data_IF_953801923548
#
_entry.id   IF_953801923548
#
_cell.length_a   1.000
_cell.length_b   1.000
_cell.length_c   1.000
_cell.angle_alpha   90.00
_cell.angle_beta   90.00
_cell.angle_gamma   90.00
#
_symmetry.space_group_name_H-M   'P 1'
#
loop_
_entity.id
_entity.type
_entity.pdbx_description
1 polymer ?
#
# COMPACT_ATOMS: atom_id res chain seq x y z
N UNK A 1 -2.02 25.28 -0.90
CA UNK A 1 -2.79 25.14 0.03
C UNK A 1 -1.98 24.61 1.42
N UNK A 2 -2.60 24.78 2.31
CA UNK A 2 -2.66 24.53 3.47
C UNK A 2 -1.92 22.91 3.75
N UNK A 3 -2.52 22.13 2.90
CA UNK A 3 -2.48 20.13 2.69
C UNK A 3 -1.40 19.90 1.88
N UNK A 4 -0.65 20.77 1.20
CA UNK A 4 0.58 20.56 0.28
C UNK A 4 2.07 19.55 0.74
N UNK A 5 1.56 19.33 2.45
CA UNK A 5 3.09 18.64 2.28
C UNK A 5 2.40 17.52 3.92
N UNK A 6 1.04 17.39 3.50
CA UNK A 6 0.34 16.37 4.69
C UNK A 6 0.80 15.08 4.75
N UNK A 7 0.70 14.82 3.10
CA UNK A 7 1.16 13.37 2.42
C UNK A 7 2.38 13.01 1.55
N UNK A 8 3.42 12.21 1.62
CA UNK A 8 4.25 12.16 0.42
C UNK A 8 3.80 10.42 -0.12
N UNK A 9 3.59 11.18 -1.32
CA UNK A 9 3.37 10.10 -2.67
C UNK A 9 4.69 9.03 -2.59
N UNK A 10 4.77 7.89 -1.83
CA UNK A 10 5.71 6.61 -2.53
C UNK A 10 5.25 5.63 -3.17
N UNK A 11 5.62 5.12 -4.18
CA UNK A 11 5.36 4.28 -5.12
C UNK A 11 5.34 3.30 -3.89
N UNK A 12 4.49 1.88 -5.03
CA UNK A 12 4.43 0.58 -4.75
C UNK A 12 4.39 0.06 -6.11
N UNK A 13 5.01 -1.09 -6.49
CA UNK A 13 4.88 -1.47 -7.66
C UNK A 13 4.14 -3.23 -7.43
N UNK A 14 3.82 -3.33 -8.18
CA UNK A 14 3.03 -5.23 -8.58
C UNK A 14 3.54 -5.73 -9.68
N UNK A 15 3.88 -6.58 -9.53
CA UNK A 15 3.94 -7.97 -10.87
C UNK A 15 3.04 -8.92 -10.72
N UNK A 16 2.42 -9.77 -12.23
CA UNK A 16 1.61 -10.98 -11.61
C UNK A 16 2.29 -11.55 -13.02
N UNK A 17 2.25 -13.49 -12.60
CA UNK A 17 2.61 -14.10 -13.67
C UNK A 17 1.33 -14.58 -14.35
N UNK A 18 1.91 -15.13 -15.16
CA UNK A 18 0.49 -16.02 -16.19
C UNK A 18 0.05 -17.08 -14.67
N UNK A 19 -1.05 -17.52 -15.30
CA UNK A 19 -1.96 -18.49 -14.30
C UNK A 19 -0.90 -19.48 -14.18
N UNK A 20 -0.81 -20.35 -12.98
CA UNK A 20 -0.26 -21.36 -12.85
C UNK A 20 -0.82 -22.77 -12.88
N UNK A 21 -0.56 -23.62 -13.14
CA UNK A 21 -0.53 -24.86 -12.85
C UNK A 21 -1.13 -25.67 -11.67
N UNK A 22 -1.58 -26.45 -11.08
CA UNK A 22 -2.00 -26.98 -9.62
C UNK A 22 -0.59 -27.39 -9.11
N UNK A 23 0.27 -27.90 -10.08
CA UNK A 23 1.69 -28.85 -9.86
C UNK A 23 2.60 -27.96 -9.01
N UNK A 24 2.75 -26.23 -9.37
CA UNK A 24 3.34 -25.48 -9.54
C UNK A 24 2.91 -24.92 -7.39
N UNK A 25 1.49 -24.57 -7.81
CA UNK A 25 1.08 -24.38 -6.19
C UNK A 25 1.14 -25.29 -5.22
N UNK A 26 1.41 -26.30 -5.48
CA UNK A 26 1.65 -27.43 -4.33
C UNK A 26 3.02 -27.84 -4.06
N UNK A 27 3.75 -27.28 -4.93
CA UNK A 27 5.65 -26.47 -4.53
C UNK A 27 5.20 -25.27 -3.75
N UNK A 28 4.50 -24.24 -4.19
CA UNK A 28 4.33 -22.99 -3.26
C UNK A 28 4.08 -22.95 -2.21
N UNK A 29 2.97 -23.80 -1.96
CA UNK A 29 1.78 -23.81 -1.01
C UNK A 29 0.90 -22.28 -1.22
N UNK A 30 0.40 -21.21 -0.44
CA UNK A 30 -0.68 -20.80 -0.32
C UNK A 30 -1.67 -21.40 -1.02
N UNK A 31 -2.31 -22.34 -0.38
CA UNK A 31 -3.71 -23.25 -0.81
C UNK A 31 -4.96 -22.74 -0.60
N UNK A 32 -5.28 -21.46 0.06
CA UNK A 32 -6.21 -21.35 0.54
C UNK A 32 -6.29 -19.79 0.29
N UNK A 33 -5.08 -18.93 -0.59
CA UNK A 33 -4.73 -17.69 -1.34
C UNK A 33 -4.50 -16.68 0.36
N UNK A 34 -3.95 -17.52 1.13
CA UNK A 34 -3.42 -16.48 1.91
C UNK A 34 -2.27 -15.19 1.38
N UNK A 35 -2.37 -14.10 2.07
CA UNK A 35 -1.67 -12.97 1.80
C UNK A 35 -0.55 -13.50 2.22
N UNK A 36 0.98 -13.05 2.23
CA UNK A 36 2.04 -13.14 2.77
C UNK A 36 3.22 -11.94 2.05
N UNK A 37 3.84 -11.53 3.36
CA UNK A 37 5.08 -10.87 3.09
C UNK A 37 6.28 -11.53 4.46
N UNK A 38 7.32 -10.87 4.05
CA UNK A 38 8.62 -10.90 4.65
C UNK A 38 8.92 -9.82 5.45
N UNK A 39 9.95 -9.59 6.06
CA UNK A 39 9.93 -9.34 7.22
C UNK A 39 12.29 -8.53 6.90
N UNK A 40 12.06 -8.44 5.39
CA UNK A 40 12.86 -7.47 5.11
C UNK A 40 12.93 -5.93 4.75
N UNK A 41 13.72 -4.96 4.88
CA UNK A 41 13.81 -3.56 5.04
C UNK A 41 12.98 -3.17 3.73
N UNK A 42 13.14 -3.99 2.81
CA UNK A 42 12.27 -3.41 1.34
C UNK A 42 11.18 -4.35 1.32
N UNK A 43 9.85 -4.04 2.06
CA UNK A 43 8.84 -5.47 2.38
C UNK A 43 8.63 -5.99 0.95
N UNK A 44 8.32 -6.80 1.09
CA UNK A 44 7.75 -7.68 -0.35
C UNK A 44 5.96 -8.22 0.52
N UNK A 45 5.05 -8.54 -0.68
CA UNK A 45 3.65 -8.68 -0.52
C UNK A 45 3.32 -9.59 -1.15
N UNK A 46 2.76 -10.65 -1.12
CA UNK A 46 2.01 -11.55 -2.27
C UNK A 46 0.48 -12.23 -2.04
N UNK A 47 -0.04 -12.59 -2.90
CA UNK A 47 -1.38 -14.02 -3.11
C UNK A 47 -1.48 -14.38 -3.99
N UNK A 48 -1.60 -15.40 -4.16
CA UNK A 48 -2.79 -16.53 -4.87
C UNK A 48 -3.87 -15.70 -5.40
N UNK A 49 -3.96 -15.08 -6.95
CA UNK A 49 -5.13 -14.64 -7.16
C UNK A 49 -6.52 -16.19 -7.56
N UNK A 50 -7.83 -15.00 -7.81
CA UNK A 50 -8.70 -15.84 -8.37
C UNK A 50 -8.51 -16.75 -9.38
N UNK A 51 -7.67 -16.57 -10.42
CA UNK A 51 -7.36 -17.32 -11.70
C UNK A 51 -6.36 -17.90 -12.00
N UNK A 52 -5.48 -18.20 -10.44
CA UNK A 52 -3.84 -18.68 -10.32
C UNK A 52 -2.80 -18.03 -10.60
N UNK A 53 -2.90 -16.51 -10.65
CA UNK A 53 -1.66 -16.23 -10.54
C UNK A 53 -1.23 -15.62 -9.18
N UNK A 54 0.45 -15.38 -9.33
CA UNK A 54 0.85 -15.31 -8.38
C UNK A 54 0.74 -13.59 -8.64
N UNK A 55 0.13 -12.46 -7.84
CA UNK A 55 0.37 -11.51 -7.87
C UNK A 55 1.51 -11.04 -6.44
N UNK A 56 2.31 -10.22 -7.07
CA UNK A 56 3.67 -10.06 -6.29
C UNK A 56 4.26 -8.62 -5.96
N UNK A 57 4.32 -7.98 -4.57
CA UNK A 57 4.52 -6.58 -4.79
C UNK A 57 5.34 -6.07 -3.69
N UNK A 58 6.16 -4.93 -3.84
CA UNK A 58 7.23 -4.43 -3.24
C UNK A 58 7.01 -2.94 -3.23
N UNK A 59 7.65 -2.43 -2.30
CA UNK A 59 8.38 -0.86 -1.69
C UNK A 59 9.58 -1.32 -2.53
N UNK A 60 9.81 -0.29 -3.72
CA UNK A 60 11.13 -0.09 -3.90
C UNK A 60 10.83 1.26 -4.78
N UNK A 61 10.22 1.88 -5.17
CA UNK A 61 10.25 2.95 -6.12
C UNK A 61 10.03 4.40 -5.34
N UNK A 62 11.21 4.89 -5.94
CA UNK A 62 12.15 6.28 -5.05
C UNK A 62 10.98 7.34 -5.03
N UNK A 63 10.72 8.45 -4.09
CA UNK A 63 10.00 9.44 -4.17
C UNK A 63 10.54 10.66 -5.26
N UNK A 64 9.54 11.03 -5.92
CA UNK A 64 9.89 12.26 -7.05
C UNK A 64 9.58 13.12 -6.63
N UNK A 65 10.64 13.88 -6.96
CA UNK A 65 10.63 15.26 -6.45
C UNK A 65 9.62 16.89 -6.71
N UNK A 66 9.32 17.34 -5.93
CA UNK A 66 8.40 17.89 -6.07
C UNK A 66 6.66 17.51 -5.47
N UNK A 67 6.99 16.01 -5.06
CA UNK A 67 6.12 14.98 -5.13
C UNK A 67 4.96 14.99 -5.95
N UNK A 68 5.67 14.76 -7.24
CA UNK A 68 5.16 14.51 -8.41
C UNK A 68 4.22 13.38 -8.59
N UNK A 69 3.06 12.87 -9.28
CA UNK A 69 2.58 12.08 -9.42
C UNK A 69 2.18 11.82 -11.20
N UNK A 70 2.35 11.01 -11.32
CA UNK A 70 2.61 10.39 -13.19
C UNK A 70 2.19 9.37 -13.66
N UNK A 71 2.04 8.44 -14.26
CA UNK A 71 0.90 7.41 -15.13
C UNK A 71 2.72 6.60 -15.15
N UNK A 72 3.94 7.33 -15.59
CA UNK A 72 4.75 6.48 -16.06
C UNK A 72 5.77 5.98 -14.99
N UNK A 73 5.64 6.66 -13.75
CA UNK A 73 5.83 5.82 -12.34
C UNK A 73 5.22 4.38 -11.86
N UNK A 74 4.36 4.70 -12.89
CA UNK A 74 3.81 3.08 -12.27
C UNK A 74 4.57 1.71 -13.19
N UNK A 75 5.51 2.34 -14.11
CA UNK A 75 6.07 1.24 -15.11
C UNK A 75 7.44 1.79 -14.57
N UNK A 76 8.12 1.38 -13.48
CA UNK A 76 9.43 1.68 -13.46
C UNK A 76 10.18 -0.42 -13.84
N UNK A 77 10.88 -0.41 -14.68
CA UNK A 77 10.91 -1.66 -15.43
C UNK A 77 12.43 -2.21 -14.16
N UNK A 78 13.45 -1.49 -13.85
CA UNK A 78 14.16 -1.36 -13.23
C UNK A 78 13.85 -2.15 -11.66
N UNK A 79 12.02 -1.25 -11.19
CA UNK A 79 11.78 -2.35 -10.09
C UNK A 79 11.06 -3.44 -10.46
N UNK A 80 10.58 -3.31 -11.52
CA UNK A 80 9.67 -5.08 -11.75
C UNK A 80 10.77 -5.73 -12.03
N UNK A 81 11.56 -5.48 -12.61
CA UNK A 81 13.04 -6.98 -12.57
C UNK A 81 13.65 -7.54 -11.19
N UNK A 82 13.47 -6.43 -10.25
CA UNK A 82 13.74 -6.27 -8.79
C UNK A 82 13.26 -7.50 -8.16
N UNK A 83 11.62 -7.01 -8.28
CA UNK A 83 10.45 -7.99 -8.02
C UNK A 83 10.56 -9.23 -8.23
N UNK A 84 10.76 -9.40 -10.50
CA UNK A 84 10.64 -10.23 -10.40
C UNK A 84 12.08 -11.49 -9.82
N UNK A 85 13.10 -10.89 -9.79
CA UNK A 85 14.21 -11.45 -9.06
C UNK A 85 13.91 -12.05 -7.63
N UNK A 86 13.32 -11.23 -7.03
CA UNK A 86 13.18 -11.26 -5.75
C UNK A 86 11.81 -12.60 -5.52
N UNK A 87 11.25 -12.28 -6.52
CA UNK A 87 9.84 -13.93 -6.40
C UNK A 87 10.78 -15.04 -7.15
N UNK A 88 11.62 -15.27 -8.02
CA UNK A 88 12.20 -16.81 -8.25
C UNK A 88 13.22 -17.01 -7.05
N UNK A 89 13.97 -16.05 -6.50
CA UNK A 89 14.59 -16.05 -5.34
C UNK A 89 14.00 -16.79 -4.00
N UNK A 90 12.65 -16.72 -3.88
CA UNK A 90 11.58 -17.23 -2.80
C UNK A 90 11.10 -18.45 -3.13
N UNK A 91 10.61 -18.40 -4.66
CA UNK A 91 10.52 -19.52 -5.18
C UNK A 91 10.84 -19.75 -6.50
N UNK A 92 11.76 -20.63 -6.37
CA UNK A 92 12.19 -20.98 -7.93
C UNK A 92 11.61 -21.94 -8.68
N UNK A 93 10.80 -22.77 -8.46
CA UNK A 93 9.95 -23.06 -9.50
C UNK A 93 8.90 -22.34 -10.67
N UNK A 94 9.24 -20.75 -10.29
CA UNK A 94 8.97 -19.46 -11.04
C UNK A 94 10.07 -19.26 -11.94
N UNK A 95 10.98 -19.39 -11.94
CA UNK A 95 12.36 -18.96 -12.95
C UNK A 95 11.97 -19.23 -14.18
N UNK A 96 10.78 -19.77 -14.94
CA UNK A 96 10.57 -19.98 -16.46
C UNK A 96 9.14 -19.29 -16.71
N UNK A 97 8.30 -18.90 -15.83
CA UNK A 97 7.27 -18.66 -15.78
C UNK A 97 7.10 -16.96 -16.00
N UNK A 98 6.30 -16.61 -16.84
CA UNK A 98 6.09 -15.52 -17.74
C UNK A 98 5.50 -14.28 -16.65
N UNK A 99 5.67 -12.89 -16.57
CA UNK A 99 5.04 -11.78 -15.83
C UNK A 99 4.73 -11.37 -17.19
N UNK A 100 2.98 -11.38 -16.95
CA UNK A 100 1.72 -10.96 -17.80
C UNK A 100 1.53 -9.63 -16.92
N UNK A 101 1.60 -9.06 -16.44
CA UNK A 101 1.26 -7.70 -16.05
C UNK A 101 1.91 -6.96 -14.72
N UNK A 102 2.06 -5.93 -15.11
CA UNK A 102 2.94 -5.05 -14.48
C UNK A 102 2.04 -3.64 -14.11
N UNK A 103 1.86 -2.83 -13.07
CA UNK A 103 1.12 -1.77 -12.34
C UNK A 103 1.69 -1.43 -11.24
N UNK A 104 1.39 -0.46 -10.78
CA UNK A 104 1.53 0.11 -9.38
C UNK A 104 0.76 1.60 -9.30
N UNK A 105 1.27 2.19 -8.14
CA UNK A 105 0.28 3.36 -7.92
C UNK A 105 0.85 4.26 -5.95
N UNK A 106 0.77 5.60 -6.35
CA UNK A 106 1.34 6.09 -4.92
C UNK A 106 1.04 5.74 -3.95
N UNK A 107 1.27 5.63 -2.67
CA UNK A 107 0.66 5.22 -1.19
C UNK A 107 0.93 6.95 -0.94
N UNK A 108 -0.13 7.11 0.15
CA UNK A 108 -0.43 8.36 0.90
C UNK A 108 0.70 8.14 1.97
N UNK A 109 1.66 9.08 1.95
CA UNK A 109 2.77 8.87 3.44
C UNK A 109 2.78 10.18 4.18
N UNK A 110 2.09 9.99 5.44
CA UNK A 110 2.10 10.76 6.37
C UNK A 110 3.26 10.74 7.23
N UNK A 111 3.91 11.63 7.69
CA UNK A 111 5.46 12.09 7.94
C UNK A 111 5.48 11.08 9.38
N UNK A 112 4.81 11.11 10.23
CA UNK A 112 5.03 9.81 10.92
C UNK A 112 4.34 8.42 10.94
N UNK A 113 3.93 8.13 9.95
CA UNK A 113 3.44 7.09 9.52
C UNK A 113 2.42 7.16 9.91
N UNK A 114 1.68 8.08 10.45
CA UNK A 114 0.11 7.32 11.31
C UNK A 114 -0.71 8.28 10.33
N UNK A 115 -2.07 7.01 10.50
CA UNK A 115 -3.25 6.92 9.56
C UNK A 115 -3.98 8.15 10.90
N UNK A 116 -5.02 8.44 9.72
CA UNK A 116 -6.21 9.38 10.70
C UNK A 116 -7.09 9.70 10.34
N UNK A 117 -8.40 9.43 11.11
CA UNK A 117 -9.25 9.72 10.98
C UNK A 117 -9.86 11.31 11.34
N UNK A 118 -10.56 12.20 10.66
CA UNK A 118 -10.78 13.66 11.50
C UNK A 118 -12.26 13.73 10.85
N UNK A 119 -12.95 14.63 12.01
CA UNK A 119 -14.50 14.91 11.90
C UNK A 119 -14.07 16.52 12.49
N UNK A 120 -14.21 17.21 11.09
CA UNK A 120 -14.54 18.56 11.55
C UNK A 120 -16.40 18.90 11.32
N UNK A 121 -16.90 18.87 12.93
CA UNK A 121 -18.06 18.94 12.97
C UNK A 121 -18.64 20.81 12.88
N UNK A 122 -17.64 21.34 12.81
CA UNK A 122 -18.34 23.10 12.70
C UNK A 122 -18.37 23.30 10.85
N UNK A 123 -17.51 22.81 9.97
CA UNK A 123 -17.38 22.51 8.25
C UNK A 123 -18.40 21.79 8.33
N UNK A 124 -18.70 20.85 8.84
CA UNK A 124 -18.80 19.04 8.26
C UNK A 124 -18.25 18.43 7.27
N UNK A 125 -16.91 18.59 7.90
CA UNK A 125 -15.80 17.71 7.02
C UNK A 125 -15.53 16.51 7.27
N UNK A 126 -15.34 15.31 7.17
CA UNK A 126 -14.73 14.44 7.22
C UNK A 126 -13.32 13.73 6.68
N UNK A 127 -12.77 13.37 6.80
CA UNK A 127 -11.70 12.72 6.08
C UNK A 127 -10.40 11.48 6.82
N UNK A 128 -10.69 10.51 5.84
CA UNK A 128 -9.51 9.43 6.50
C UNK A 128 -8.52 9.33 5.40
N UNK A 129 -7.40 8.70 6.17
CA UNK A 129 -6.10 8.16 5.23
C UNK A 129 -5.68 8.53 5.50
N UNK A 130 -3.79 8.19 5.54
CA UNK A 130 -2.41 7.83 5.57
C UNK A 130 -2.46 6.37 5.75
N UNK A 131 -3.14 5.39 5.17
CA UNK A 131 -2.88 3.99 5.47
C UNK A 131 -1.59 3.38 5.15
N UNK A 132 -0.76 4.13 4.69
CA UNK A 132 0.69 3.55 4.09
C UNK A 132 0.67 2.25 3.15
N UNK A 133 -0.30 1.39 2.85
CA UNK A 133 -0.66 0.39 2.23
C UNK A 133 -1.25 -0.59 3.03
N UNK A 134 -1.37 -0.56 4.13
CA UNK A 134 -2.41 -1.00 4.50
C UNK A 134 -3.91 -0.67 4.65
N UNK A 135 -4.15 0.00 3.53
CA UNK A 135 -5.92 0.21 3.27
C UNK A 135 -6.56 -0.08 3.67
N UNK A 136 -6.73 -1.99 3.04
CA UNK A 136 -8.41 -2.37 3.03
C UNK A 136 -8.61 -3.27 4.07
N UNK A 137 -8.16 -3.07 5.00
CA UNK A 137 -8.76 -3.55 6.54
C UNK A 137 -9.25 -1.68 7.31
N UNK A 138 -7.72 -1.12 7.29
CA UNK A 138 -8.16 0.05 7.68
C UNK A 138 -8.84 0.94 7.47
N UNK A 139 -9.18 0.88 5.84
CA UNK A 139 -10.29 2.05 5.40
C UNK A 139 -11.76 1.58 5.97
N UNK A 140 -11.97 0.38 6.37
CA UNK A 140 -12.89 -0.14 6.66
C UNK A 140 -13.21 0.64 8.23
N UNK A 141 -12.24 0.02 8.85
CA UNK A 141 -12.58 0.56 10.19
C UNK A 141 -12.36 2.14 10.58
N UNK A 142 -11.87 3.06 9.51
CA UNK A 142 -12.06 4.88 9.34
C UNK A 142 -13.52 4.62 9.32
N UNK A 143 -14.43 4.24 8.08
CA UNK A 143 -15.32 4.69 7.64
C UNK A 143 -16.28 3.86 8.78
N UNK A 144 -16.11 3.01 9.41
CA UNK A 144 -17.02 2.80 10.74
C UNK A 144 -16.74 4.15 11.69
N UNK A 145 -15.38 4.42 11.99
CA UNK A 145 -15.40 5.33 13.18
C UNK A 145 -15.74 6.80 12.34
N UNK A 146 -15.67 6.80 11.20
CA UNK A 146 -16.18 8.40 10.84
C UNK A 146 -17.98 8.28 11.16
N UNK A 147 -18.37 7.37 10.94
CA UNK A 147 -20.12 6.75 10.71
C UNK A 147 -20.56 7.52 12.35
N UNK A 148 -19.70 6.90 13.24
CA UNK A 148 -19.78 7.06 14.98
C UNK A 148 -19.65 8.36 15.08
N UNK A 149 -18.59 8.72 14.36
CA UNK A 149 -18.36 10.36 15.07
C UNK A 149 -19.35 11.36 14.37
N UNK A 150 -19.82 10.88 13.19
CA UNK A 150 -20.85 12.01 12.62
C UNK A 150 -21.84 11.90 13.08
N UNK A 151 -22.26 10.49 13.77
CA UNK A 151 -24.11 10.42 14.29
C UNK A 151 -23.82 10.73 15.89
N UNK A 152 -22.65 10.97 16.41
CA UNK A 152 -22.33 10.98 17.80
C UNK A 152 -22.62 9.98 18.19
N UNK A 153 -22.31 8.58 18.11
CA UNK A 153 -22.10 7.57 18.59
C UNK A 153 -20.69 7.76 19.38
N UNK A 154 -21.07 6.82 20.76
CA UNK A 154 -19.73 6.84 21.83
C UNK A 154 -19.44 5.79 21.74
N UNK A 155 -18.45 5.15 20.87
CA UNK A 155 -18.16 3.62 21.06
C UNK A 155 -16.73 3.65 20.85
N UNK A 156 -15.92 2.11 21.34
CA UNK A 156 -14.59 2.08 21.75
C UNK A 156 -13.82 2.92 20.16
N UNK A 157 -14.01 2.69 19.19
CA UNK A 157 -13.38 3.35 17.85
C UNK A 157 -13.39 4.37 17.95
N UNK A 158 -14.06 5.61 18.60
CA UNK A 158 -14.38 6.54 18.63
C UNK A 158 -13.18 7.25 19.39
N UNK A 159 -12.18 6.65 20.37
CA UNK A 159 -11.13 6.49 21.12
C UNK A 159 -9.99 6.55 20.51
N UNK A 160 -9.99 6.00 19.56
CA UNK A 160 -8.18 5.11 18.86
C UNK A 160 -7.14 5.97 18.48
N UNK A 161 -6.02 6.15 19.07
CA UNK A 161 -5.33 6.83 18.63
C UNK A 161 -5.20 7.67 17.14
N UNK A 162 -5.43 7.49 16.30
CA UNK A 162 -5.73 8.00 14.94
C UNK A 162 -7.13 8.76 14.89
N UNK A 163 -7.90 8.99 15.85
CA UNK A 163 -9.05 9.50 15.67
C UNK A 163 -8.37 11.49 15.77
N UNK A 164 -8.63 12.48 15.21
CA UNK A 164 -8.03 13.51 14.95
C UNK A 164 -6.77 13.55 15.24
N UNK A 165 -5.83 12.62 14.95
CA UNK A 165 -4.25 12.86 14.94
C UNK A 165 -4.19 13.92 13.94
N UNK A 166 -3.32 14.76 14.06
CA UNK A 166 -2.62 15.58 13.36
C UNK A 166 -1.21 15.04 13.46
N UNK A 167 -0.78 14.71 12.39
CA UNK A 167 1.19 14.38 12.18
C UNK A 167 1.89 15.80 11.45
N UNK A 168 3.01 16.33 11.92
CA UNK A 168 3.79 16.85 11.38
C UNK A 168 3.90 16.75 10.04
N UNK A 169 3.84 18.25 8.85
CA UNK A 169 3.90 18.41 7.97
C UNK A 169 5.37 18.27 7.31
N UNK A 170 5.26 17.05 6.04
CA UNK A 170 6.54 17.10 5.65
C UNK A 170 7.71 17.87 5.34
N UNK A 171 8.84 17.80 5.30
CA UNK A 171 9.62 18.95 5.14
C UNK A 171 9.84 19.90 3.82
N UNK A 172 9.97 20.85 3.56
CA UNK A 172 10.04 21.69 2.10
C UNK A 172 11.14 21.07 1.34
N UNK A 173 11.11 20.95 -0.24
CA UNK A 173 12.05 20.68 -1.27
C UNK A 173 13.39 21.51 -0.88
N UNK A 174 14.53 21.04 -0.96
CA UNK A 174 14.74 19.47 -0.99
C UNK A 174 15.56 18.38 0.24
N UNK A 175 14.40 18.92 1.48
CA UNK A 175 15.04 18.28 2.00
C UNK A 175 13.75 17.15 2.83
N UNK A 176 12.77 16.76 1.64
CA UNK A 176 11.37 16.04 1.78
C UNK A 176 12.19 14.61 1.73
N UNK A 177 13.09 14.07 1.22
CA UNK A 177 13.79 12.79 1.34
C UNK A 177 15.02 13.06 1.41
#
# INVERSE_FOLDING_TARGET
SRNKRTLLPLYSLMIATEPLPESMWSEIGLHQRETFSDYRNLLIYGQRTADNRLAFGGRGARYHFGSAIKPEFDQVGSVHTALRKTLTDLFPVLDEVKITHTWGGPLGVPRDWMPSVNFDKYRGLASAGGYVGDGVSASNLAGRTLADLITKQRTPITHLPWVNHRGKPWEVEPFRW
#
